data_IF_390704705502
#
_entry.id   IF_390704705502
#
_cell.length_a   1.000
_cell.length_b   1.000
_cell.length_c   1.000
_cell.angle_alpha   90.00
_cell.angle_beta   90.00
_cell.angle_gamma   90.00
#
_symmetry.space_group_name_H-M   'P 1'
#
loop_
_entity.id
_entity.type
_entity.pdbx_description
1 polymer ?
#
# COMPACT_ATOMS: atom_id res chain seq x y z
N UNK A 1 1.43 11.72 15.51
CA UNK A 1 1.93 10.47 14.22
C UNK A 1 1.23 9.56 13.84
N UNK A 2 0.94 9.20 12.46
CA UNK A 2 0.15 8.49 12.22
C UNK A 2 0.73 6.88 11.63
N UNK A 3 0.78 5.95 12.95
CA UNK A 3 1.33 4.94 12.44
C UNK A 3 1.35 4.20 11.13
N UNK A 4 -0.14 4.02 10.48
CA UNK A 4 -0.23 3.11 9.48
C UNK A 4 0.55 3.73 8.48
N UNK A 5 -0.05 5.34 8.38
CA UNK A 5 0.89 5.92 7.37
C UNK A 5 2.20 5.87 7.32
N UNK A 6 3.52 5.85 8.07
CA UNK A 6 4.44 6.12 8.39
C UNK A 6 4.44 3.90 7.93
N UNK A 7 3.69 3.06 8.30
CA UNK A 7 4.14 1.96 7.77
C UNK A 7 4.03 1.62 5.79
N UNK A 8 2.89 2.59 5.69
CA UNK A 8 2.35 2.19 4.16
C UNK A 8 3.78 3.22 3.48
N UNK A 9 3.92 3.99 3.74
CA UNK A 9 5.53 4.96 3.42
C UNK A 9 6.41 4.33 3.15
N UNK A 10 6.95 3.33 4.15
CA UNK A 10 8.22 2.76 4.32
C UNK A 10 7.75 1.22 3.29
N UNK A 11 6.52 1.01 3.04
CA UNK A 11 5.92 -0.27 2.11
C UNK A 11 6.22 -0.04 0.77
N UNK A 12 5.87 1.50 0.73
CA UNK A 12 6.28 1.97 -0.81
C UNK A 12 7.25 2.34 -1.00
N UNK A 13 8.52 2.74 -0.52
CA UNK A 13 9.45 3.31 -1.02
C UNK A 13 10.65 2.68 -0.73
N UNK A 14 10.88 1.73 0.15
CA UNK A 14 11.81 0.82 0.81
C UNK A 14 11.24 -0.72 0.17
N UNK A 15 11.78 -0.79 -0.90
CA UNK A 15 12.14 -2.36 -1.21
C UNK A 15 12.51 -3.31 -0.19
N UNK A 16 13.39 -2.94 0.72
CA UNK A 16 14.46 -4.14 1.34
C UNK A 16 13.47 -4.70 2.51
N UNK A 17 12.78 -3.29 2.84
CA UNK A 17 11.79 -3.20 4.17
C UNK A 17 10.70 -4.58 3.88
N UNK A 18 10.10 -3.68 2.73
CA UNK A 18 9.03 -4.70 1.99
C UNK A 18 9.22 -6.03 1.69
N UNK A 19 10.00 -6.51 1.22
CA UNK A 19 10.51 -7.45 1.41
C UNK A 19 10.41 -8.14 2.69
N UNK A 20 10.99 -7.72 4.11
CA UNK A 20 11.27 -8.39 5.08
C UNK A 20 10.31 -8.38 5.66
N UNK A 21 9.48 -7.53 5.76
CA UNK A 21 8.09 -7.12 6.79
C UNK A 21 6.63 -7.72 6.16
N UNK A 22 6.32 -7.80 4.53
CA UNK A 22 5.05 -8.16 4.28
C UNK A 22 4.69 -9.61 4.38
N UNK A 23 5.53 -10.55 4.54
CA UNK A 23 4.97 -11.93 5.13
C UNK A 23 4.38 -11.82 6.57
N UNK A 24 4.81 -10.87 7.54
CA UNK A 24 4.27 -10.60 9.04
C UNK A 24 3.03 -9.75 8.92
N UNK A 25 2.81 -8.82 7.85
CA UNK A 25 2.05 -8.26 7.85
C UNK A 25 0.67 -8.50 7.63
N UNK A 26 -1.03 -7.73 8.12
CA UNK A 26 -1.87 -7.94 7.91
C UNK A 26 -2.86 -7.08 7.65
N UNK A 27 -4.17 -6.96 6.96
CA UNK A 27 -4.82 -6.42 6.76
C UNK A 27 -5.12 -5.87 8.02
N UNK A 28 -5.51 -6.45 8.55
CA UNK A 28 -6.24 -6.05 10.29
C UNK A 28 -5.74 -5.30 10.57
N UNK A 29 -4.02 -5.30 10.59
CA UNK A 29 -3.37 -4.08 11.38
C UNK A 29 -3.71 -2.95 11.03
N UNK A 30 -4.61 -2.60 10.00
CA UNK A 30 -4.64 -1.02 9.16
C UNK A 30 -6.21 -1.30 9.61
N UNK A 31 -6.38 0.11 10.64
CA UNK A 31 -7.67 0.09 10.65
C UNK A 31 -8.95 1.19 9.62
N UNK A 32 -8.07 1.96 9.15
CA UNK A 32 -8.56 3.04 8.37
C UNK A 32 -8.65 2.29 7.40
N UNK A 33 -10.16 2.28 6.27
CA UNK A 33 -10.54 1.47 5.51
C UNK A 33 -9.31 1.78 4.23
N UNK A 34 -9.13 2.66 3.92
CA UNK A 34 -8.44 3.22 2.58
C UNK A 34 -6.73 3.03 2.82
N UNK A 35 -6.31 2.99 4.14
CA UNK A 35 -5.09 1.79 4.64
C UNK A 35 -5.09 0.69 4.11
N UNK A 36 -6.29 -0.20 4.41
CA UNK A 36 -6.31 -1.32 4.25
C UNK A 36 -5.90 -1.77 2.87
N UNK A 37 -7.03 -0.70 1.79
CA UNK A 37 -6.95 -1.14 0.40
C UNK A 37 -5.48 -0.66 0.10
N UNK A 38 -5.18 0.27 0.52
CA UNK A 38 -3.31 0.28 -0.49
C UNK A 38 -2.29 -0.92 0.09
N UNK A 39 -2.61 -0.80 1.49
CA UNK A 39 -1.92 -2.63 1.90
C UNK A 39 -2.23 -3.83 1.03
N UNK A 40 -3.54 -3.72 0.96
CA UNK A 40 -3.44 -4.97 0.19
C UNK A 40 -3.41 -5.32 -1.18
N UNK A 41 -3.41 -3.81 -1.76
CA UNK A 41 -2.83 -3.51 -3.40
C UNK A 41 -1.30 -4.07 -3.60
N UNK A 42 -0.64 -3.48 -2.59
CA UNK A 42 1.19 -3.75 -2.30
C UNK A 42 1.42 -5.12 -2.58
N UNK A 43 0.59 -5.70 -1.42
CA UNK A 43 0.65 -6.98 -1.17
C UNK A 43 0.20 -7.94 -2.25
N UNK A 44 -0.65 -7.60 -2.74
CA UNK A 44 -1.37 -8.49 -3.87
C UNK A 44 0.08 -8.54 -5.42
N UNK A 45 0.29 -6.70 -5.21
CA UNK A 45 1.19 -6.78 -6.30
C UNK A 45 2.64 -7.09 -6.45
N UNK A 46 3.28 -7.32 -4.83
CA UNK A 46 4.62 -8.21 -4.56
C UNK A 46 4.45 -9.37 -4.93
N UNK A 47 3.32 -10.16 -4.20
CA UNK A 47 2.96 -11.82 -4.47
C UNK A 47 3.03 -11.78 -5.98
N UNK A 48 2.24 -11.16 -6.87
CA UNK A 48 2.37 -11.72 -8.33
C UNK A 48 2.98 -11.48 -9.34
N UNK A 49 4.35 -10.28 -8.85
CA UNK A 49 5.05 -9.98 -9.73
C UNK A 49 6.92 -9.75 -8.89
N UNK A 50 6.84 -10.12 -7.97
CA UNK A 50 7.73 -10.14 -6.74
C UNK A 50 8.88 -8.57 -6.91
N UNK A 51 8.00 -7.37 -6.70
CA UNK A 51 8.19 -6.32 -7.15
C UNK A 51 7.29 -5.29 -6.84
N UNK A 52 8.27 -4.48 -6.30
CA UNK A 52 7.17 -3.29 -5.69
C UNK A 52 6.59 -2.64 -6.75
N UNK A 53 5.20 -1.86 -7.03
CA UNK A 53 4.48 -1.44 -8.10
C UNK A 53 5.29 0.24 -7.87
N UNK A 54 5.03 0.86 -9.13
CA UNK A 54 5.50 2.25 -8.96
C UNK A 54 4.46 3.14 -8.09
N UNK A 55 4.26 4.42 -8.00
CA UNK A 55 3.33 5.12 -7.11
C UNK A 55 2.05 5.25 -8.21
N UNK A 56 2.22 5.34 -9.51
CA UNK A 56 1.40 5.40 -10.56
C UNK A 56 0.80 4.03 -10.90
N UNK A 57 1.44 2.73 -10.68
CA UNK A 57 0.91 1.62 -10.79
C UNK A 57 -0.16 1.60 -9.53
N UNK A 58 0.40 1.67 -8.87
CA UNK A 58 -0.20 1.64 -7.01
C UNK A 58 -1.56 2.54 -7.16
N UNK A 59 -1.37 3.79 -7.73
CA UNK A 59 -2.59 4.50 -7.98
C UNK A 59 -3.62 3.89 -9.03
N UNK A 60 -3.49 3.51 -9.71
CA UNK A 60 -4.21 3.39 -10.98
C UNK A 60 -4.75 1.85 -10.41
N UNK A 61 -4.27 1.24 -9.70
CA UNK A 61 -4.55 -0.41 -9.29
C UNK A 61 -5.94 0.37 -8.62
N UNK A 62 -5.65 1.12 -7.57
CA UNK A 62 -6.43 1.45 -6.40
C UNK A 62 -7.96 2.34 -7.17
N UNK A 63 -7.08 2.79 -7.80
CA UNK A 63 -9.00 3.63 -8.74
C UNK A 63 -9.54 2.47 -9.46
N UNK A 64 -9.07 1.67 -10.09
CA UNK A 64 -9.62 0.44 -10.66
C UNK A 64 -10.26 -0.94 -10.25
N UNK A 65 -9.90 -1.26 -9.07
CA UNK A 65 -10.13 -1.91 -8.27
C UNK A 65 -11.02 -1.74 -6.90
N UNK A 66 -11.24 -0.39 -6.84
CA UNK A 66 -11.78 0.17 -5.33
C UNK A 66 -12.10 1.14 -5.32
N UNK A 67 -12.90 2.11 -4.17
CA UNK A 67 -13.66 3.51 -4.43
C UNK A 67 -12.44 4.31 -4.26
N UNK A 68 -11.43 4.27 -3.92
CA UNK A 68 -10.47 4.65 -3.35
C UNK A 68 -10.13 5.38 -4.98
N UNK A 69 -10.28 7.00 -4.73
CA UNK A 69 -10.14 8.05 -5.19
C UNK A 69 -8.45 8.53 -5.83
N UNK A 70 -8.08 9.26 -6.76
CA UNK A 70 -6.78 9.57 -7.09
C UNK A 70 -6.93 10.51 -6.32
N UNK A 71 -7.56 11.64 -5.67
CA UNK A 71 -7.28 11.81 -4.31
C UNK A 71 -7.29 11.83 -2.61
N UNK A 72 -7.95 10.79 -2.61
CA UNK A 72 -7.95 10.04 -1.80
C UNK A 72 -6.08 9.69 -2.13
N UNK A 73 -6.14 9.06 -2.38
CA UNK A 73 -4.67 8.25 -2.63
C UNK A 73 -3.70 9.12 -2.24
N UNK A 74 -3.54 10.34 -3.03
CA UNK A 74 -2.36 11.38 -3.10
C UNK A 74 -2.73 11.95 -1.82
N UNK A 75 -3.07 12.00 -0.67
CA UNK A 75 -3.64 12.40 0.54
C UNK A 75 -3.08 11.93 1.41
N UNK A 76 -3.25 10.04 1.01
CA UNK A 76 -2.32 9.56 1.77
C UNK A 76 -1.22 9.44 1.83
N UNK A 77 -0.54 9.39 0.77
CA UNK A 77 0.78 8.99 0.01
C UNK A 77 1.73 10.08 0.07
N UNK A 78 1.48 11.21 0.00
CA UNK A 78 2.00 12.68 -0.14
C UNK A 78 1.38 13.22 1.23
#
# INVERSE_FOLDING_TARGET
MNLELTILGSLIYNDEYTRKVLPFLKSDYFQVKSHKIIFLEIHEYVTNYNSLPSLNALGIECQERTDLTEEQFKDIIE
#
